data_IF_081533774716
#
_entry.id   IF_081533774716
#
_cell.length_a   1.000
_cell.length_b   1.000
_cell.length_c   1.000
_cell.angle_alpha   90.00
_cell.angle_beta   90.00
_cell.angle_gamma   90.00
#
_symmetry.space_group_name_H-M   'P 1'
#
loop_
_entity.id
_entity.type
_entity.pdbx_description
1 polymer ?
#
# COMPACT_ATOMS: atom_id res chain seq x y z
N UNK A 1 13.21 -7.79 -19.84
CA UNK A 1 13.24 -8.06 -18.49
C UNK A 1 12.41 -7.07 -17.64
N UNK A 2 11.38 -6.66 -17.62
CA UNK A 2 10.62 -5.74 -16.71
C UNK A 2 10.80 -6.30 -15.40
N UNK A 3 11.70 -6.11 -14.36
CA UNK A 3 11.47 -6.72 -13.19
C UNK A 3 11.05 -5.73 -12.13
N UNK A 4 9.20 -5.81 -12.23
CA UNK A 4 8.06 -5.53 -11.24
C UNK A 4 7.34 -6.99 -11.39
N UNK A 5 6.41 -6.50 -9.94
CA UNK A 5 5.74 -7.77 -9.61
C UNK A 5 4.48 -8.28 -10.46
N UNK A 6 4.71 -9.34 -10.64
CA UNK A 6 3.33 -9.71 -11.20
C UNK A 6 1.99 -9.57 -11.23
N UNK A 7 1.04 -9.35 -12.62
CA UNK A 7 -0.12 -9.30 -12.00
C UNK A 7 -0.54 -9.64 -10.80
N UNK A 8 -0.72 -10.49 -10.60
CA UNK A 8 -1.39 -10.83 -9.42
C UNK A 8 -1.03 -10.37 -8.03
N UNK A 9 0.40 -10.45 -7.88
CA UNK A 9 0.85 -9.77 -6.92
C UNK A 9 0.15 -8.47 -6.86
N UNK A 10 0.14 -7.75 -7.82
CA UNK A 10 -0.01 -6.33 -8.10
C UNK A 10 -1.41 -6.04 -7.30
N UNK A 11 -2.44 -6.96 -8.35
CA UNK A 11 -3.85 -7.26 -7.83
C UNK A 11 -4.28 -7.52 -6.68
N UNK A 12 -3.47 -8.47 -5.95
CA UNK A 12 -3.54 -8.56 -4.65
C UNK A 12 -3.05 -7.46 -3.67
N UNK A 13 -2.01 -6.89 -4.09
CA UNK A 13 -1.49 -5.57 -3.26
C UNK A 13 -2.60 -4.42 -3.07
N UNK A 14 -3.44 -4.48 -4.64
CA UNK A 14 -4.71 -3.13 -4.22
C UNK A 14 -5.84 -3.48 -4.13
N UNK A 15 -6.28 -4.87 -3.69
CA UNK A 15 -7.26 -5.53 -2.97
C UNK A 15 -6.95 -5.43 -1.41
N UNK A 16 -5.73 -5.70 -1.07
CA UNK A 16 -5.51 -5.75 0.63
C UNK A 16 -5.29 -4.25 0.79
N UNK A 17 -5.09 -3.16 0.08
CA UNK A 17 -4.34 -1.58 0.21
C UNK A 17 -5.88 -0.96 0.33
N UNK A 18 -6.84 -1.56 -1.04
CA UNK A 18 -8.25 -1.13 -0.74
C UNK A 18 -9.05 -1.37 0.59
N UNK A 19 -8.92 -2.79 0.69
CA UNK A 19 -9.59 -3.21 1.97
C UNK A 19 -9.12 -2.67 3.65
N UNK A 20 -7.89 -2.11 3.48
CA UNK A 20 -7.13 -0.89 4.33
C UNK A 20 -7.58 0.37 4.35
N UNK A 21 -8.56 1.17 4.63
CA UNK A 21 -9.06 2.80 4.11
C UNK A 21 -7.92 3.89 5.47
N UNK A 22 -7.08 2.71 6.33
CA UNK A 22 -6.36 3.81 7.03
C UNK A 22 -5.02 4.26 6.55
N UNK A 23 -4.58 3.23 4.98
CA UNK A 23 -3.29 3.58 4.38
C UNK A 23 -3.92 4.69 2.94
N UNK A 24 -4.81 4.77 2.53
CA UNK A 24 -5.00 5.61 1.35
C UNK A 24 -5.93 6.24 2.09
N UNK A 25 -7.11 6.09 2.45
CA UNK A 25 -8.33 7.32 3.00
C UNK A 25 -7.58 8.45 3.87
N UNK A 26 -7.19 9.59 2.96
CA UNK A 26 -6.33 10.84 4.22
C UNK A 26 -7.85 11.09 5.37
N UNK A 27 -8.80 10.89 5.03
CA UNK A 27 -10.55 10.88 5.72
C UNK A 27 -10.66 10.18 6.61
N UNK A 28 -9.78 9.02 6.93
CA UNK A 28 -9.92 8.02 7.97
C UNK A 28 -9.45 8.55 9.63
N UNK A 29 -10.26 8.25 10.16
CA UNK A 29 -10.00 8.55 11.75
C UNK A 29 -8.68 8.00 12.04
N UNK A 30 -8.08 6.88 11.75
CA UNK A 30 -6.84 6.05 12.21
C UNK A 30 -5.53 6.27 11.06
N UNK A 31 -5.97 7.53 9.55
CA UNK A 31 -5.16 7.80 9.11
C UNK A 31 -4.14 8.92 10.05
N UNK A 32 -4.52 9.34 10.69
CA UNK A 32 -3.11 9.87 11.44
C UNK A 32 -2.78 9.20 12.95
N UNK A 33 -2.99 8.02 12.99
CA UNK A 33 -2.92 7.13 13.92
C UNK A 33 -1.67 6.34 13.01
N UNK A 34 -0.67 6.27 12.91
CA UNK A 34 0.94 5.47 12.78
C UNK A 34 1.11 3.91 13.04
N UNK A 35 0.42 3.67 14.41
CA UNK A 35 0.45 2.64 15.05
C UNK A 35 -0.75 1.60 14.14
N UNK A 36 -1.16 1.93 13.69
CA UNK A 36 -2.60 1.52 13.13
C UNK A 36 -2.46 1.35 11.61
N UNK A 37 -1.74 2.44 10.84
CA UNK A 37 -1.12 2.46 10.00
C UNK A 37 -0.23 1.67 9.54
N UNK A 38 0.77 1.26 10.40
CA UNK A 38 1.90 0.65 10.36
C UNK A 38 1.36 -0.73 10.52
N UNK A 39 0.40 -1.53 11.42
CA UNK A 39 -0.14 -2.42 11.42
C UNK A 39 -0.69 -3.20 10.23
N UNK A 40 -1.57 -1.99 9.50
CA UNK A 40 -2.05 -2.42 8.19
C UNK A 40 -1.13 -2.84 7.18
N UNK A 41 -0.32 -2.28 7.61
CA UNK A 41 0.90 -2.61 6.48
C UNK A 41 1.79 -3.74 6.54
N UNK A 42 1.82 -3.78 7.88
CA UNK A 42 2.43 -5.22 8.12
C UNK A 42 1.47 -6.68 7.86
N UNK A 43 0.49 -6.76 8.37
CA UNK A 43 -0.69 -7.35 7.79
C UNK A 43 -0.64 -7.45 5.94
N UNK A 44 -0.81 -6.87 5.49
CA UNK A 44 -0.19 -6.76 3.54
C UNK A 44 0.90 -7.23 3.47
N UNK A 45 1.99 -6.82 4.62
CA UNK A 45 3.45 -7.27 3.94
C UNK A 45 3.04 -9.31 4.62
N UNK A 46 2.86 -9.25 5.56
CA UNK A 46 2.79 -11.01 5.92
C UNK A 46 1.90 -11.71 4.86
N UNK A 47 0.78 -11.40 4.56
CA UNK A 47 -0.04 -11.67 3.82
C UNK A 47 0.39 -11.60 1.97
N UNK A 48 1.37 -11.09 1.62
CA UNK A 48 2.32 -10.60 0.39
C UNK A 48 3.86 -11.01 0.35
N UNK A 49 4.19 -12.06 1.56
CA UNK A 49 5.29 -12.42 2.12
C UNK A 49 6.44 -11.26 1.72
N UNK A 50 5.86 -10.06 1.73
CA UNK A 50 7.04 -8.77 1.08
C UNK A 50 7.64 -8.21 1.92
N UNK A 51 8.19 -7.55 2.73
CA UNK A 51 8.60 -6.62 3.63
C UNK A 51 7.79 -5.09 3.47
N UNK A 52 7.30 -4.98 4.59
CA UNK A 52 6.49 -3.46 4.31
C UNK A 52 7.63 -2.38 3.55
N UNK A 53 8.57 -2.24 3.87
CA UNK A 53 9.26 -1.37 3.12
C UNK A 53 8.97 -1.18 1.37
N UNK A 54 9.11 -2.37 0.78
CA UNK A 54 9.10 -2.54 -0.35
C UNK A 54 7.17 -2.53 -0.62
N UNK A 55 6.54 -2.86 -0.04
CA UNK A 55 5.46 -2.75 -0.38
C UNK A 55 4.88 -1.05 -0.96
N UNK A 56 5.69 -0.54 0.48
CA UNK A 56 5.48 1.36 0.96
C UNK A 56 5.95 1.75 -0.66
N UNK A 57 7.37 1.16 -0.90
CA UNK A 57 7.91 1.90 -1.92
C UNK A 57 7.06 1.69 -3.44
N UNK A 58 6.14 1.13 -3.74
CA UNK A 58 5.54 0.23 -4.41
C UNK A 58 4.42 1.29 -4.10
N UNK A 59 3.70 0.98 -3.82
CA UNK A 59 3.11 2.18 -3.22
C UNK A 59 3.01 3.82 -3.61
N UNK A 60 3.91 3.69 -3.36
CA UNK A 60 4.54 5.61 -3.78
C UNK A 60 4.78 5.22 -5.33
N UNK A 61 5.41 4.32 -5.83
CA UNK A 61 5.74 4.10 -7.08
C UNK A 61 3.77 4.22 -8.13
N UNK A 62 3.15 3.55 -7.13
CA UNK A 62 1.57 3.82 -8.21
C UNK A 62 0.81 4.52 -7.99
N UNK A 63 0.98 5.28 -6.73
CA UNK A 63 -0.30 6.04 -6.31
C UNK A 63 0.92 7.77 -6.75
N UNK A 64 2.12 7.76 -6.78
CA UNK A 64 2.94 8.77 -7.15
C UNK A 64 2.43 9.03 -8.80
N UNK A 65 2.20 8.19 -9.83
CA UNK A 65 2.18 8.48 -10.77
C UNK A 65 0.57 9.06 -11.38
N UNK A 66 -0.09 9.39 -10.15
CA UNK A 66 -1.46 10.60 -9.87
C UNK A 66 -0.72 11.90 -9.05
N UNK A 67 0.05 12.68 -10.23
CA UNK A 67 -0.03 13.99 -9.22
C UNK A 67 -0.89 14.50 -9.06
N UNK A 68 -0.87 14.93 -7.72
CA UNK A 68 -1.84 15.93 -7.14
C UNK A 68 -1.14 17.05 -8.20
N UNK A 69 -1.96 17.56 -9.18
CA UNK A 69 -1.62 18.62 -9.86
C UNK A 69 -2.39 19.60 -9.04
N UNK A 70 -1.47 20.49 -8.40
CA UNK A 70 -1.42 21.77 -8.29
C UNK A 70 -2.49 22.47 -7.10
#
# INVERSE_FOLDING_TARGET
MTTGWSNEETFKFIELCQNQPVIWNPKHKYHKDKNKVNDAWARIAEEMLVPVSEIKRKKETFFSSFPAES
#
